data_IF_768837572556
#
_entry.id   IF_768837572556
#
_cell.length_a   1.000
_cell.length_b   1.000
_cell.length_c   1.000
_cell.angle_alpha   90.00
_cell.angle_beta   90.00
_cell.angle_gamma   90.00
#
_symmetry.space_group_name_H-M   'P 1'
#
loop_
_entity.id
_entity.type
_entity.pdbx_description
1 polymer ?
#
# COMPACT_ATOMS: atom_id res chain seq x y z
N UNK A 1 -37.76 6.72 -26.88
CA UNK A 1 -37.50 7.55 -25.85
C UNK A 1 -36.10 6.65 -25.55
N UNK A 2 -35.51 8.20 -25.17
CA UNK A 2 -33.92 7.65 -25.15
C UNK A 2 -33.34 7.64 -23.79
N UNK A 3 -32.71 6.63 -23.70
CA UNK A 3 -32.26 5.55 -22.55
C UNK A 3 -31.18 6.78 -21.99
N UNK A 4 -31.75 6.92 -20.90
CA UNK A 4 -30.45 8.10 -20.07
C UNK A 4 -29.46 7.46 -20.09
N UNK A 5 -28.77 8.25 -20.63
CA UNK A 5 -26.94 7.83 -20.82
C UNK A 5 -26.49 7.43 -19.55
N UNK A 6 -26.47 5.66 -19.03
CA UNK A 6 -25.94 4.85 -18.66
C UNK A 6 -24.37 5.71 -18.09
N UNK A 7 -24.32 6.02 -16.80
CA UNK A 7 -23.06 6.55 -16.30
C UNK A 7 -22.40 5.34 -15.98
N UNK A 8 -21.29 5.28 -16.62
CA UNK A 8 -20.25 4.18 -16.10
C UNK A 8 -20.32 3.88 -14.78
N UNK A 9 -20.46 3.04 -13.94
CA UNK A 9 -20.40 2.75 -12.43
C UNK A 9 -19.00 3.09 -12.39
N UNK A 10 -18.00 2.21 -13.17
CA UNK A 10 -16.52 1.69 -12.70
C UNK A 10 -15.87 3.08 -13.01
N UNK A 11 -16.14 4.02 -14.21
CA UNK A 11 -15.32 5.20 -14.00
C UNK A 11 -15.88 6.22 -12.92
N UNK A 12 -16.85 6.14 -12.55
CA UNK A 12 -17.47 7.02 -11.66
C UNK A 12 -17.21 6.58 -10.24
N UNK A 13 -16.53 5.03 -9.96
CA UNK A 13 -16.40 5.14 -8.90
C UNK A 13 -14.35 5.20 -9.07
N UNK A 14 -13.92 4.96 -9.75
CA UNK A 14 -12.87 5.25 -9.96
C UNK A 14 -12.52 7.00 -10.24
N UNK A 15 -12.78 7.58 -10.74
CA UNK A 15 -13.26 8.96 -11.00
C UNK A 15 -13.17 9.63 -9.36
N UNK A 16 -14.49 8.96 -8.86
CA UNK A 16 -14.51 9.89 -7.27
C UNK A 16 -13.47 9.57 -6.29
N UNK A 17 -12.30 7.98 -6.87
CA UNK A 17 -11.08 7.37 -5.68
C UNK A 17 -10.08 8.34 -6.37
N UNK A 18 -9.91 9.21 -7.34
CA UNK A 18 -8.75 10.07 -8.05
C UNK A 18 -9.18 10.87 -7.84
N UNK A 19 -10.57 11.65 -7.17
CA UNK A 19 -10.33 12.76 -6.54
C UNK A 19 -10.55 13.04 -5.28
N UNK A 20 -10.68 11.86 -4.28
CA UNK A 20 -10.49 11.31 -3.02
C UNK A 20 -9.05 12.25 -2.85
N UNK A 21 -7.94 10.70 -3.25
CA UNK A 21 -6.69 11.40 -3.37
C UNK A 21 -6.21 12.39 -3.94
N UNK A 22 -6.64 13.68 -4.46
CA UNK A 22 -6.16 13.99 -5.16
C UNK A 22 -5.72 15.44 -3.39
N UNK A 23 -7.37 14.64 -2.30
CA UNK A 23 -6.50 16.11 -1.28
C UNK A 23 -5.64 15.16 -0.33
N UNK A 24 -5.37 14.08 -0.54
CA UNK A 24 -4.54 13.27 0.29
C UNK A 24 -3.50 12.73 -0.69
N UNK A 25 -2.15 13.91 -0.85
CA UNK A 25 -0.88 13.43 -1.60
C UNK A 25 -0.10 11.88 -1.11
N UNK A 26 -0.23 11.88 0.05
CA UNK A 26 0.34 10.57 1.23
C UNK A 26 0.10 9.29 0.48
N UNK A 27 -1.17 9.54 0.06
CA UNK A 27 -2.00 8.26 -0.25
C UNK A 27 -2.90 7.86 0.76
N UNK A 28 -3.91 7.01 0.63
CA UNK A 28 -5.01 6.29 1.35
C UNK A 28 -4.92 4.84 1.28
N UNK A 29 -5.32 4.17 2.41
CA UNK A 29 -5.36 2.20 2.41
C UNK A 29 -6.64 2.27 1.29
N UNK A 30 -6.73 0.96 1.45
CA UNK A 30 -8.47 0.78 0.25
C UNK A 30 -8.74 0.53 1.50
N UNK A 31 -8.77 -0.06 2.39
CA UNK A 31 -10.19 0.29 3.31
C UNK A 31 -10.62 1.42 3.59
N UNK A 32 -9.68 2.41 3.82
CA UNK A 32 -10.36 4.04 4.11
C UNK A 32 -11.08 4.44 2.60
N UNK A 33 -10.31 4.10 1.23
CA UNK A 33 -11.13 4.14 0.39
C UNK A 33 -12.75 3.51 0.00
N UNK A 34 -12.48 2.68 0.46
CA UNK A 34 -14.19 1.37 0.39
C UNK A 34 -14.78 2.36 1.61
N UNK A 35 -14.14 2.27 2.83
CA UNK A 35 -15.36 3.02 3.82
C UNK A 35 -15.97 4.63 2.98
N UNK A 36 -15.00 5.43 2.67
CA UNK A 36 -15.35 6.78 1.42
C UNK A 36 -16.04 6.31 0.55
N UNK A 37 -16.12 5.50 -0.36
CA UNK A 37 -17.18 4.77 -1.16
C UNK A 37 -18.60 4.87 -0.74
N UNK A 38 -18.47 3.74 0.17
CA UNK A 38 -19.61 3.48 0.75
C UNK A 38 -20.45 4.44 1.45
N UNK A 39 -19.47 5.25 2.31
CA UNK A 39 -20.04 6.33 3.14
C UNK A 39 -21.00 7.74 1.81
N UNK A 40 -19.93 8.11 0.60
CA UNK A 40 -19.97 9.38 0.11
C UNK A 40 -21.03 8.96 -1.43
N UNK A 41 -20.90 7.93 -1.75
CA UNK A 41 -21.32 7.53 -3.26
C UNK A 41 -23.16 6.82 -3.24
N UNK A 42 -23.77 7.46 -3.66
CA UNK A 42 -24.75 6.47 -3.72
C UNK A 42 -24.72 5.13 -4.52
N UNK A 43 -24.30 3.90 -3.86
CA UNK A 43 -24.47 2.97 -4.22
C UNK A 43 -25.98 2.21 -4.17
N UNK A 44 -26.54 1.85 -5.24
CA UNK A 44 -27.93 0.94 -5.52
C UNK A 44 -27.62 -0.22 -5.12
N UNK A 45 -28.88 -1.22 -5.07
CA UNK A 45 -29.15 -2.29 -4.19
C UNK A 45 -27.93 -3.61 -5.72
N UNK A 46 -28.35 -3.33 -6.82
CA UNK A 46 -27.05 -3.48 -7.74
C UNK A 46 -25.61 -3.58 -7.57
N UNK A 47 -25.20 -2.46 -7.19
CA UNK A 47 -24.03 -2.44 -6.77
C UNK A 47 -23.68 -3.09 -5.44
N UNK A 48 -24.60 -3.35 -4.57
CA UNK A 48 -24.31 -4.05 -3.28
C UNK A 48 -24.27 -5.25 -3.20
N UNK A 49 -25.06 -6.28 -4.58
CA UNK A 49 -25.00 -7.29 -5.00
C UNK A 49 -23.80 -8.27 -4.47
N UNK A 50 -24.03 -8.83 -4.07
CA UNK A 50 -22.56 -9.94 -3.70
C UNK A 50 -22.09 -10.75 -4.81
N UNK A 51 -21.81 -11.09 -5.53
CA UNK A 51 -20.93 -11.73 -6.29
C UNK A 51 -20.74 -13.06 -5.97
N UNK A 52 -21.14 -14.39 -6.61
CA UNK A 52 -20.82 -15.53 -6.52
C UNK A 52 -19.70 -16.02 -6.76
N UNK A 53 -18.71 -15.51 -7.31
CA UNK A 53 -17.22 -16.11 -7.33
C UNK A 53 -16.08 -15.39 -6.43
N UNK A 54 -16.52 -14.03 -5.91
CA UNK A 54 -15.59 -13.95 -5.33
C UNK A 54 -16.04 -13.28 -3.34
N UNK A 55 -17.39 -13.00 -3.52
CA UNK A 55 -17.98 -13.07 -2.29
C UNK A 55 -18.16 -11.41 -2.04
N UNK A 56 -17.57 -10.72 -2.61
CA UNK A 56 -17.70 -9.06 -2.50
C UNK A 56 -18.55 -8.94 -2.90
N UNK A 57 -18.70 -7.75 -2.88
CA UNK A 57 -20.32 -6.96 -3.29
C UNK A 57 -19.33 -5.96 -4.71
N UNK A 58 -20.72 -5.77 -6.21
CA UNK A 58 -20.11 -5.70 -7.20
C UNK A 58 -19.51 -4.88 -7.49
N UNK A 59 -19.73 -3.58 -6.74
CA UNK A 59 -18.95 -2.31 -6.19
C UNK A 59 -17.64 -2.59 -6.31
N UNK A 60 -16.69 -3.13 -5.56
CA UNK A 60 -15.69 -3.67 -5.35
C UNK A 60 -14.93 -3.90 -6.15
N UNK A 61 -15.19 -5.28 -6.51
CA UNK A 61 -14.85 -6.14 -8.25
C UNK A 61 -15.18 -5.09 -9.17
N UNK A 62 -15.91 -4.14 -9.45
CA UNK A 62 -15.92 -3.21 -10.67
C UNK A 62 -14.80 -2.04 -10.02
N UNK A 63 -14.49 -1.29 -8.77
CA UNK A 63 -13.13 -0.71 -8.34
C UNK A 63 -11.93 -1.54 -8.79
N UNK A 64 -12.03 -2.53 -8.48
CA UNK A 64 -10.70 -3.45 -8.45
C UNK A 64 -10.26 -3.11 -10.05
N UNK A 65 -11.31 -3.24 -10.92
CA UNK A 65 -10.80 -3.20 -12.24
C UNK A 65 -10.05 -2.15 -12.73
N UNK A 66 -11.51 -1.34 -12.37
CA UNK A 66 -10.81 0.30 -12.90
C UNK A 66 -10.01 0.59 -12.73
N UNK A 67 -9.46 0.23 -11.17
CA UNK A 67 -7.89 0.66 -10.31
C UNK A 67 -6.75 0.09 -11.02
N UNK A 68 -6.94 -1.09 -11.93
CA UNK A 68 -6.03 -1.51 -12.62
C UNK A 68 -5.56 -1.18 -13.54
N UNK A 69 -6.91 -1.01 -14.05
CA UNK A 69 -6.83 -0.03 -15.60
C UNK A 69 -6.70 1.65 -15.57
N UNK A 70 -6.75 2.54 -13.76
CA UNK A 70 -6.13 3.37 -13.64
C UNK A 70 -4.62 3.53 -13.53
N UNK A 71 -3.85 2.57 -13.02
CA UNK A 71 -2.84 2.39 -12.30
C UNK A 71 -1.69 2.34 -13.94
N UNK A 72 -2.47 1.17 -14.77
CA UNK A 72 -1.61 0.56 -16.25
C UNK A 72 -1.54 2.30 -16.75
N UNK A 73 -3.14 2.88 -16.60
CA UNK A 73 -2.82 4.20 -17.70
C UNK A 73 -1.60 4.85 -17.17
N UNK A 74 -1.48 4.91 -15.78
CA UNK A 74 -0.61 5.72 -15.44
C UNK A 74 -1.23 7.10 -14.68
N UNK A 75 -2.27 7.07 -13.92
CA UNK A 75 -3.07 7.82 -13.20
C UNK A 75 -3.23 7.30 -11.30
N UNK A 76 -2.92 6.09 -11.69
CA UNK A 76 -2.90 5.90 -10.22
C UNK A 76 -1.65 5.13 -10.07
N UNK A 77 -0.99 5.43 -8.72
CA UNK A 77 -0.08 4.69 -7.57
C UNK A 77 -0.58 3.57 -7.05
N UNK A 78 -0.31 2.56 -6.97
CA UNK A 78 -0.36 1.52 -5.97
C UNK A 78 0.63 1.14 -5.25
N UNK A 79 1.52 1.66 -3.99
CA UNK A 79 2.54 1.08 -3.40
C UNK A 79 2.81 1.09 -1.83
N UNK A 80 2.86 -0.01 -1.22
CA UNK A 80 3.06 0.01 0.04
C UNK A 80 1.99 0.22 0.80
N UNK A 81 0.44 -0.87 0.36
CA UNK A 81 -0.71 -1.24 1.02
C UNK A 81 -1.11 0.44 0.71
N UNK A 82 -1.22 1.29 -0.14
CA UNK A 82 -1.72 2.71 -0.12
C UNK A 82 -1.67 3.20 -1.71
N UNK A 83 -2.66 3.67 -1.92
CA UNK A 83 -3.07 4.20 -3.38
C UNK A 83 -2.59 5.75 -3.11
N UNK A 84 -1.90 6.40 -4.01
CA UNK A 84 -1.53 7.79 -4.88
C UNK A 84 -2.61 7.69 -6.02
N UNK A 85 -2.71 9.09 -5.71
CA UNK A 85 -3.27 9.58 -7.22
C UNK A 85 -1.94 10.67 -8.12
N UNK A 86 -1.51 9.96 -9.17
CA UNK A 86 -0.29 11.16 -10.01
C UNK A 86 -0.36 12.41 -10.92
N UNK A 87 0.46 12.98 -10.73
CA UNK A 87 -0.07 14.26 -11.39
C UNK A 87 -0.91 14.68 -12.78
N UNK A 88 -0.63 13.16 -13.61
CA UNK A 88 -1.22 13.15 -15.25
C UNK A 88 -2.78 12.88 -14.52
N UNK A 89 -3.06 11.76 -13.29
CA UNK A 89 -4.60 11.36 -12.72
C UNK A 89 -4.95 12.54 -11.95
N UNK A 90 -4.34 13.40 -11.47
CA UNK A 90 -5.30 14.71 -10.70
C UNK A 90 -5.83 15.41 -11.71
N UNK A 91 -5.82 15.44 -13.39
CA UNK A 91 -5.94 16.31 -13.93
C UNK A 91 -7.35 15.67 -14.89
N UNK A 92 -7.49 14.26 -15.12
CA UNK A 92 -8.80 13.26 -15.06
C UNK A 92 -9.78 13.66 -13.89
N UNK A 93 -9.50 13.92 -12.77
CA UNK A 93 -10.64 14.09 -11.85
C UNK A 93 -11.69 15.28 -12.75
N UNK A 94 -10.89 16.07 -12.77
CA UNK A 94 -12.16 17.53 -13.83
C UNK A 94 -12.53 17.45 -15.08
N UNK A 95 -12.35 16.10 -15.93
CA UNK A 95 -12.67 15.87 -16.98
C UNK A 95 -14.00 15.37 -17.32
N UNK A 96 -14.78 15.16 -18.20
CA UNK A 96 -15.68 14.00 -18.30
C UNK A 96 -15.51 12.89 -18.04
N UNK A 97 -17.01 12.06 -17.78
CA UNK A 97 -16.77 10.67 -17.21
C UNK A 97 -16.13 10.33 -18.90
N UNK A 98 -16.37 10.36 -20.08
CA UNK A 98 -16.25 9.36 -21.40
C UNK A 98 -14.77 9.73 -21.65
N UNK A 99 -13.96 10.72 -21.20
CA UNK A 99 -12.64 11.14 -21.45
C UNK A 99 -11.96 10.16 -21.13
N UNK A 100 -12.26 10.36 -19.39
CA UNK A 100 -11.24 9.49 -18.26
C UNK A 100 -11.76 8.35 -19.07
N UNK A 101 -12.52 7.58 -19.25
CA UNK A 101 -12.80 6.24 -19.56
C UNK A 101 -11.90 5.62 -20.60
N UNK A 102 -12.36 6.65 -22.03
CA UNK A 102 -11.71 6.72 -23.76
C UNK A 102 -9.83 6.59 -23.33
N UNK A 103 -9.08 7.55 -21.94
CA UNK A 103 -8.23 7.33 -22.02
C UNK A 103 -7.47 6.27 -21.44
N UNK A 104 -8.34 5.82 -20.10
CA UNK A 104 -7.84 4.65 -19.74
C UNK A 104 -7.96 3.52 -20.66
N UNK A 105 -8.54 2.91 -21.61
CA UNK A 105 -8.79 2.45 -22.21
C UNK A 105 -7.56 2.00 -23.13
N UNK A 106 -7.58 3.38 -24.22
CA UNK A 106 -6.09 3.45 -24.98
C UNK A 106 -5.49 3.58 -24.16
N UNK A 107 -4.85 3.62 -22.98
CA UNK A 107 -3.49 3.12 -22.31
C UNK A 107 -3.50 1.69 -21.55
N UNK A 108 -4.17 1.77 -21.38
CA UNK A 108 -3.96 0.12 -21.09
C UNK A 108 -4.52 -0.94 -21.82
N UNK A 109 -5.03 -0.65 -23.73
CA UNK A 109 -4.47 -1.52 -24.56
C UNK A 109 -3.40 -1.18 -25.08
N UNK A 110 -2.15 -0.33 -25.05
CA UNK A 110 -0.99 0.19 -25.53
C UNK A 110 0.04 -0.49 -24.50
N UNK A 111 -0.33 -0.58 -23.33
CA UNK A 111 -0.10 -1.22 -22.31
C UNK A 111 0.21 -2.98 -22.52
N UNK A 112 -1.12 -3.37 -22.64
CA UNK A 112 -1.73 -4.67 -22.97
C UNK A 112 -0.49 -5.34 -24.46
N UNK A 113 -0.82 -4.41 -25.11
CA UNK A 113 0.01 -4.80 -26.59
C UNK A 113 1.51 -4.79 -26.56
N UNK A 114 2.56 -3.85 -25.69
CA UNK A 114 3.77 -3.85 -25.05
C UNK A 114 4.20 -5.13 -24.62
N UNK A 115 3.50 -5.40 -23.47
CA UNK A 115 3.65 -6.61 -22.90
C UNK A 115 3.45 -7.72 -23.34
N UNK A 116 2.20 -7.91 -24.87
CA UNK A 116 2.20 -8.96 -25.28
C UNK A 116 3.21 -9.20 -26.48
N UNK A 117 3.87 -8.46 -26.73
CA UNK A 117 5.12 -8.90 -27.62
C UNK A 117 6.41 -8.72 -27.18
N UNK A 118 6.32 -8.96 -25.77
CA UNK A 118 7.49 -9.59 -25.26
C UNK A 118 7.72 -11.34 -24.76
N UNK A 119 5.73 -11.51 -24.74
CA UNK A 119 5.81 -13.05 -24.04
C UNK A 119 5.87 -13.39 -25.84
N UNK A 120 5.87 -13.02 -26.92
CA UNK A 120 5.72 -13.84 -28.33
C UNK A 120 7.20 -13.93 -28.52
N UNK A 121 8.20 -13.71 -28.38
CA UNK A 121 9.87 -14.22 -28.76
C UNK A 121 10.32 -15.44 -28.30
N UNK A 122 9.43 -15.64 -27.25
CA UNK A 122 9.90 -17.74 -26.56
C UNK A 122 8.78 -18.35 -26.78
N UNK A 123 8.49 -19.30 -27.17
CA UNK A 123 7.93 -20.94 -27.32
C UNK A 123 6.64 -20.52 -26.73
N UNK A 124 5.53 -20.93 -28.05
CA UNK A 124 4.06 -21.23 -27.15
C UNK A 124 4.05 -22.01 -26.37
N UNK A 125 3.62 -22.14 -24.92
CA UNK A 125 1.89 -22.29 -24.41
C UNK A 125 1.70 -21.37 -23.20
N UNK A 126 1.73 -20.34 -23.44
CA UNK A 126 1.05 -19.64 -22.40
C UNK A 126 -0.12 -19.25 -22.06
N UNK A 127 -0.82 -20.22 -21.60
CA UNK A 127 -2.45 -19.73 -20.81
C UNK A 127 -2.29 -18.40 -20.63
N UNK A 128 -3.59 -17.53 -20.68
CA UNK A 128 -3.58 -16.28 -20.50
C UNK A 128 -3.54 -16.49 -18.64
N UNK A 129 -2.11 -16.10 -17.91
CA UNK A 129 -1.97 -15.70 -16.23
C UNK A 129 -2.54 -14.87 -15.57
N UNK A 130 -3.71 -14.38 -16.43
CA UNK A 130 -4.44 -13.28 -16.01
C UNK A 130 -5.51 -14.00 -15.25
N UNK A 131 -5.06 -14.47 -13.74
CA UNK A 131 -6.41 -14.95 -12.56
C UNK A 131 -7.85 -14.74 -12.94
N UNK A 132 -8.43 -15.73 -13.04
CA UNK A 132 -10.37 -15.79 -13.22
C UNK A 132 -10.34 -14.37 -12.66
N UNK A 133 -11.21 -13.44 -13.33
CA UNK A 133 -11.90 -12.30 -12.78
C UNK A 133 -12.30 -11.98 -10.79
N UNK A 134 -12.87 -13.47 -10.43
CA UNK A 134 -13.19 -13.38 -9.03
C UNK A 134 -11.50 -13.61 -8.17
N UNK A 135 -10.90 -14.31 -8.77
CA UNK A 135 -9.66 -14.86 -7.91
C UNK A 135 -8.98 -13.35 -7.76
N UNK A 136 -8.63 -12.74 -8.61
CA UNK A 136 -7.53 -11.70 -8.82
C UNK A 136 -8.40 -10.44 -7.47
N UNK A 137 -9.58 -10.83 -7.54
CA UNK A 137 -10.38 -9.42 -6.45
C UNK A 137 -10.17 -10.45 -5.16
N UNK A 138 -10.67 -11.35 -5.39
CA UNK A 138 -10.53 -11.95 -3.86
C UNK A 138 -8.78 -11.97 -3.25
N UNK A 139 -7.91 -12.36 -3.53
CA UNK A 139 -6.37 -12.38 -3.80
C UNK A 139 -5.99 -10.50 -3.22
N UNK A 140 -6.25 -10.14 -4.10
CA UNK A 140 -6.36 -8.59 -3.44
C UNK A 140 -7.29 -8.13 -2.06
N UNK A 141 -8.07 -8.42 -2.32
CA UNK A 141 -8.88 -8.53 -0.66
C UNK A 141 -8.26 -9.37 0.48
N UNK A 142 -8.04 -10.47 0.25
CA UNK A 142 -7.10 -11.59 1.38
C UNK A 142 -5.61 -10.65 2.01
N UNK A 143 -5.30 -10.20 0.51
CA UNK A 143 -3.83 -9.16 0.86
C UNK A 143 -3.91 -8.13 1.37
N UNK A 144 -5.19 -7.24 1.51
CA UNK A 144 -5.36 -5.83 1.93
C UNK A 144 -6.06 -6.14 3.42
N UNK A 145 -6.82 -7.51 3.79
CA UNK A 145 -6.81 -7.99 4.69
C UNK A 145 -6.21 -8.78 5.72
N UNK A 146 -4.90 -9.44 5.38
CA UNK A 146 -3.65 -9.56 6.29
C UNK A 146 -2.85 -8.48 6.53
N UNK A 147 -2.92 -7.67 5.40
CA UNK A 147 -1.89 -5.96 6.29
C UNK A 147 -2.95 -5.24 7.06
N UNK A 148 -4.00 -5.19 6.69
CA UNK A 148 -4.79 -4.39 8.18
C UNK A 148 -4.54 -5.89 9.31
N UNK A 149 -4.74 -6.97 9.51
CA UNK A 149 -4.65 -7.39 10.67
C UNK A 149 -2.95 -7.12 11.26
N UNK A 150 -1.85 -7.63 10.51
CA UNK A 150 -0.65 -6.71 11.17
C UNK A 150 -0.78 -5.65 12.01
N UNK A 151 -1.04 -4.61 11.16
CA UNK A 151 -1.19 -3.29 11.20
C UNK A 151 -2.06 -3.19 12.37
N UNK A 152 -2.94 -3.94 13.06
CA UNK A 152 -4.07 -3.60 13.84
C UNK A 152 -3.15 -4.80 14.80
N UNK A 153 -2.51 -5.46 15.06
CA UNK A 153 -2.08 -6.16 15.85
C UNK A 153 -0.43 -5.60 16.30
N UNK A 154 0.61 -5.00 15.18
CA UNK A 154 1.07 -4.33 15.62
C UNK A 154 0.85 -2.51 16.59
N UNK A 155 -0.69 -2.04 16.35
CA UNK A 155 -0.94 -0.88 17.46
C UNK A 155 -1.07 -1.04 18.65
N UNK A 156 -1.31 -2.40 18.63
CA UNK A 156 -2.27 -3.19 19.89
C UNK A 156 -1.06 -3.52 20.88
N UNK A 157 0.23 -3.41 20.54
CA UNK A 157 1.91 -4.19 21.18
C UNK A 157 2.16 -2.54 22.55
N UNK A 158 2.64 -2.75 23.43
CA UNK A 158 3.08 -2.15 24.29
C UNK A 158 4.61 -1.15 23.50
N UNK A 159 5.35 -0.03 24.08
CA UNK A 159 6.15 0.40 23.66
C UNK A 159 7.64 -1.24 23.73
N UNK A 160 7.67 -1.55 24.87
CA UNK A 160 8.54 -2.54 25.05
C UNK A 160 8.51 -3.99 24.17
N UNK A 161 6.73 -4.61 24.35
CA UNK A 161 6.83 -5.35 23.10
C UNK A 161 6.61 -5.17 21.78
N UNK A 162 6.61 -3.93 20.97
CA UNK A 162 7.35 -3.42 20.19
C UNK A 162 9.06 -3.22 19.33
N UNK A 163 9.98 -2.86 20.99
CA UNK A 163 11.09 -3.10 21.04
C UNK A 163 11.89 -4.49 20.76
N UNK A 164 10.98 -5.62 21.03
CA UNK A 164 10.98 -7.13 21.28
C UNK A 164 10.97 -7.20 19.92
N UNK A 165 9.78 -6.84 19.44
CA UNK A 165 9.57 -7.05 17.96
C UNK A 165 10.65 -6.53 16.76
N UNK A 166 11.47 -5.50 16.92
CA UNK A 166 12.32 -4.55 15.94
C UNK A 166 13.64 -5.16 16.36
N UNK A 167 13.85 -5.59 17.66
CA UNK A 167 14.84 -6.12 17.92
C UNK A 167 15.03 -7.78 17.15
N UNK A 168 13.93 -8.65 16.99
CA UNK A 168 13.69 -10.08 16.45
C UNK A 168 13.97 -10.05 14.84
N UNK A 169 13.60 -8.88 14.15
CA UNK A 169 13.66 -8.25 13.63
C UNK A 169 15.09 -8.09 12.41
N UNK A 170 15.56 -7.38 13.59
CA UNK A 170 17.40 -7.34 13.40
C UNK A 170 17.75 -8.43 12.94
N UNK A 171 17.10 -9.26 14.63
CA UNK A 171 18.21 -10.64 14.03
C UNK A 171 17.86 -11.41 13.29
N UNK A 172 16.55 -11.61 12.46
CA UNK A 172 15.99 -11.91 11.03
C UNK A 172 16.31 -11.30 10.06
N UNK A 173 17.17 -9.91 10.11
CA UNK A 173 17.99 -9.56 8.77
C UNK A 173 19.38 -10.21 9.25
N UNK A 174 19.91 -10.77 10.15
CA UNK A 174 21.00 -11.37 10.48
C UNK A 174 22.29 -10.36 11.09
N UNK A 175 22.01 -9.18 12.17
CA UNK A 175 22.29 -8.89 12.69
C UNK A 175 22.12 -9.46 14.29
N UNK A 176 23.16 -9.52 15.00
CA UNK A 176 23.35 -9.71 16.30
C UNK A 176 22.56 -9.06 17.15
N UNK A 177 21.42 -8.97 18.32
CA UNK A 177 20.94 -8.11 19.27
C UNK A 177 21.54 -8.39 20.13
N UNK A 178 22.48 -7.13 21.03
CA UNK A 178 23.47 -7.88 22.16
C UNK A 178 22.32 -7.57 23.47
N UNK A 179 21.75 -6.56 23.15
CA UNK A 179 20.83 -6.29 24.50
C UNK A 179 19.47 -5.43 24.12
N UNK A 180 18.45 -5.28 24.56
CA UNK A 180 17.24 -5.23 24.57
C UNK A 180 16.97 -4.38 26.01
N UNK A 181 16.82 -3.08 25.72
CA UNK A 181 17.09 -1.99 27.27
C UNK A 181 15.49 -2.88 28.31
N UNK A 182 16.35 -2.93 29.32
CA UNK A 182 15.05 -3.11 30.32
C UNK A 182 13.94 -1.71 30.52
N UNK A 183 12.91 -2.23 31.31
CA UNK A 183 11.72 -0.69 31.85
C UNK A 183 12.72 0.14 32.41
N UNK A 184 12.88 1.75 31.91
CA UNK A 184 13.57 2.24 32.75
C UNK A 184 14.44 3.42 31.76
N UNK A 185 15.09 4.21 32.45
CA UNK A 185 15.77 5.49 31.92
C UNK A 185 17.04 4.65 31.16
N UNK A 186 16.85 4.39 29.61
CA UNK A 186 17.27 3.33 28.79
C UNK A 186 18.57 4.63 28.23
N UNK A 187 18.61 5.46 28.42
CA UNK A 187 19.86 6.61 28.32
C UNK A 187 19.73 6.66 26.57
N UNK A 188 18.66 6.96 26.27
CA UNK A 188 18.10 6.97 24.96
C UNK A 188 18.54 5.48 23.84
N UNK A 189 19.04 4.42 23.94
CA UNK A 189 19.10 3.75 23.58
C UNK A 189 18.46 2.53 23.72
N UNK A 190 17.61 1.75 22.54
CA UNK A 190 16.78 0.80 23.21
C UNK A 190 17.30 -0.72 22.65
N UNK A 191 17.80 -0.57 21.70
CA UNK A 191 18.51 -1.70 21.26
C UNK A 191 19.63 -1.55 20.75
N UNK A 192 20.92 -2.54 21.09
CA UNK A 192 22.47 -2.38 20.26
C UNK A 192 22.35 -3.87 19.45
N UNK A 193 22.62 -3.18 18.51
CA UNK A 193 22.68 -4.43 17.51
C UNK A 193 24.21 -4.73 17.08
N UNK A 194 24.25 -5.41 16.10
CA UNK A 194 26.25 -5.91 16.13
C UNK A 194 26.12 -6.80 14.30
N UNK A 195 26.70 -6.87 13.68
CA UNK A 195 27.34 -7.20 12.37
C UNK A 195 27.40 -8.50 12.39
N UNK A 196 28.29 -8.83 13.51
CA UNK A 196 28.81 -10.11 14.04
C UNK A 196 28.65 -10.36 15.32
N UNK A 197 28.40 -11.93 15.59
CA UNK A 197 27.67 -12.34 17.18
C UNK A 197 28.39 -12.06 18.22
N UNK A 198 30.00 -11.20 18.12
CA UNK A 198 30.84 -11.15 19.33
C UNK A 198 31.22 -9.52 19.22
N UNK A 199 30.08 -8.86 18.30
CA UNK A 199 30.39 -7.53 18.70
C UNK A 199 31.77 -6.91 17.94
N UNK A 200 32.65 -7.49 17.54
CA UNK A 200 34.30 -7.35 17.06
C UNK A 200 34.23 -6.58 15.89
N UNK A 201 33.21 -6.37 15.18
CA UNK A 201 33.44 -5.69 13.64
C UNK A 201 32.47 -3.92 14.12
N UNK A 202 33.15 -3.58 13.16
CA UNK A 202 32.65 -2.01 13.47
C UNK A 202 31.36 -1.65 11.80
N UNK A 203 30.14 -0.84 11.89
CA UNK A 203 29.81 -0.18 12.40
C UNK A 203 28.36 -1.06 13.67
N UNK A 204 29.10 -0.94 15.11
CA UNK A 204 27.65 -1.00 15.79
C UNK A 204 26.35 -0.52 15.34
N UNK A 205 25.57 -0.48 15.39
CA UNK A 205 23.90 -0.08 15.28
C UNK A 205 23.00 0.02 16.69
N UNK A 206 23.29 1.55 16.52
CA UNK A 206 22.19 1.87 17.69
C UNK A 206 20.80 2.06 17.77
N UNK A 207 19.53 1.81 17.82
CA UNK A 207 18.57 1.59 17.40
C UNK A 207 17.49 2.52 18.80
N UNK A 208 16.63 3.49 18.06
CA UNK A 208 15.70 3.81 19.07
C UNK A 208 14.43 3.62 18.84
N UNK A 209 13.75 3.47 19.25
CA UNK A 209 12.32 2.97 18.84
C UNK A 209 11.31 3.90 19.75
N UNK A 210 10.17 3.88 18.71
CA UNK A 210 8.95 4.82 18.70
C UNK A 210 8.16 4.17 18.41
N UNK A 211 7.03 3.74 19.40
CA UNK A 211 6.02 2.95 19.23
C UNK A 211 5.11 4.17 19.03
N UNK A 212 4.10 4.93 17.92
CA UNK A 212 3.50 6.24 18.51
C UNK A 212 2.88 6.63 17.03
N UNK A 213 1.52 6.92 16.69
CA UNK A 213 1.06 7.69 15.54
C UNK A 213 1.47 8.76 14.64
N UNK A 214 2.10 9.50 15.50
CA UNK A 214 2.97 10.53 15.23
C UNK A 214 4.06 10.52 14.24
N UNK A 215 4.56 11.23 13.57
CA UNK A 215 5.59 11.15 12.46
C UNK A 215 6.71 11.15 13.48
N UNK A 216 8.45 10.89 13.73
CA UNK A 216 9.36 10.92 13.82
C UNK A 216 9.67 12.78 13.98
N UNK A 217 10.00 12.72 14.59
CA UNK A 217 10.11 14.64 14.36
C UNK A 217 11.93 15.15 14.58
N UNK A 218 11.92 16.22 14.30
CA UNK A 218 13.64 16.44 13.84
C UNK A 218 14.27 16.28 15.57
N UNK A 219 13.68 16.35 16.50
CA UNK A 219 14.28 16.31 17.59
C UNK A 219 14.41 14.98 18.19
N UNK A 220 13.80 14.06 17.42
CA UNK A 220 13.96 12.42 17.93
C UNK A 220 15.16 11.64 17.24
N UNK A 221 15.51 12.39 15.99
CA UNK A 221 16.34 12.48 15.24
C UNK A 221 17.77 12.57 15.54
N UNK A 222 17.85 13.92 16.16
CA UNK A 222 18.67 14.87 16.51
C UNK A 222 19.23 13.61 18.45
N UNK A 223 17.92 13.60 19.12
CA UNK A 223 18.29 12.98 20.08
C UNK A 223 19.08 11.40 20.16
N UNK A 224 18.79 10.58 18.95
CA UNK A 224 19.66 9.67 18.71
C UNK A 224 20.76 9.96 17.97
N UNK A 225 20.81 10.76 17.19
CA UNK A 225 22.44 11.42 16.31
C UNK A 225 23.43 11.86 18.01
N UNK A 226 22.86 12.35 19.41
CA UNK A 226 23.46 13.13 20.28
C UNK A 226 24.39 11.67 21.07
N UNK A 227 23.78 10.27 20.97
CA UNK A 227 24.32 9.41 21.58
C UNK A 227 25.27 8.82 21.07
N UNK A 228 25.37 8.57 19.62
CA UNK A 228 25.50 7.32 18.38
C UNK A 228 27.48 8.15 18.82
N UNK A 229 28.14 7.49 18.74
CA UNK A 229 30.10 7.47 19.30
C UNK A 229 30.50 7.65 17.15
N UNK A 230 30.48 8.19 16.60
CA UNK A 230 30.40 7.82 15.14
C UNK A 230 31.42 7.73 14.58
N UNK A 231 32.70 7.00 15.37
CA UNK A 231 34.01 6.53 15.06
C UNK A 231 33.46 4.67 14.85
N UNK A 232 32.33 4.20 15.62
CA UNK A 232 32.49 2.93 16.08
C UNK A 232 30.74 2.37 15.84
N UNK A 233 30.08 3.45 15.51
CA UNK A 233 28.66 3.39 15.84
C UNK A 233 27.30 3.75 14.79
N UNK A 234 26.33 3.21 13.92
CA UNK A 234 25.65 4.05 12.91
C UNK A 234 24.34 3.69 13.93
N UNK A 235 23.07 4.64 13.21
CA UNK A 235 21.63 4.88 13.65
C UNK A 235 21.47 5.54 12.70
#
# INVERSE_FOLDING_TARGET
MSQPKTVDRGVSLIKFVLGLLRAHPDGKRPRDIYMEIESKLPLDDFDKETMKGSGLPRWRATLHFHSVAATKAGLLVKSDGRWRVTDEGQKFVTLPDYELKRLMRSRYREWRWSHQKVKTAGIATAVDETPPLDTSVLFEDAKEKAREEIDTYLDTLSGYEFQNLVAALLEGMGYATSTVSKPGSDGGTDILAYIDPLGAQTPHIRVQVKHRDQTASREDVAALRGIIRGDREIG
#
